data_IF_106898770296
#
_entry.id   IF_106898770296
#
_cell.length_a   1.000
_cell.length_b   1.000
_cell.length_c   1.000
_cell.angle_alpha   90.00
_cell.angle_beta   90.00
_cell.angle_gamma   90.00
#
_symmetry.space_group_name_H-M   'P 1'
#
loop_
_entity.id
_entity.type
_entity.pdbx_description
1 polymer ?
#
# COMPACT_ATOMS: atom_id res chain seq x y z
N UNK A 1 -5.34 10.66 21.63
CA UNK A 1 -5.14 10.27 19.83
C UNK A 1 -6.28 9.83 19.04
N UNK A 2 -7.16 8.86 19.45
CA UNK A 2 -8.19 8.33 18.53
C UNK A 2 -9.38 9.24 18.58
N UNK A 3 -9.48 10.38 19.58
CA UNK A 3 -10.35 11.18 19.63
C UNK A 3 -10.09 12.36 18.92
N UNK A 4 -8.64 13.00 19.18
CA UNK A 4 -8.07 14.23 18.18
C UNK A 4 -7.83 13.39 16.35
N UNK A 5 -7.74 12.19 16.28
CA UNK A 5 -7.70 11.47 14.71
C UNK A 5 -9.12 11.78 14.31
N UNK A 6 -10.62 11.80 14.86
CA UNK A 6 -11.82 11.68 14.55
C UNK A 6 -12.41 13.30 14.52
N UNK A 7 -11.51 13.83 14.98
CA UNK A 7 -12.14 15.73 14.60
C UNK A 7 -11.27 16.02 13.39
N UNK A 8 -9.97 15.39 13.04
CA UNK A 8 -9.62 16.02 12.03
C UNK A 8 -10.29 16.14 11.17
N UNK A 9 -10.15 17.29 10.48
CA UNK A 9 -10.93 17.63 8.84
C UNK A 9 -9.93 17.03 7.50
N UNK A 10 -10.44 16.11 6.82
CA UNK A 10 -10.24 15.89 5.63
C UNK A 10 -9.40 16.90 5.11
N UNK A 11 -9.46 17.79 4.39
CA UNK A 11 -8.51 18.91 4.16
C UNK A 11 -7.35 18.98 5.09
N UNK A 12 -7.41 18.90 6.50
CA UNK A 12 -6.03 19.05 7.50
C UNK A 12 -4.73 17.71 6.71
N UNK A 13 -5.94 16.40 6.57
CA UNK A 13 -5.30 15.24 6.31
C UNK A 13 -4.27 15.13 4.69
N UNK A 14 -5.29 15.96 4.04
CA UNK A 14 -4.53 16.18 2.44
C UNK A 14 -3.19 17.54 2.77
N UNK A 15 -3.60 18.34 3.43
CA UNK A 15 -2.67 19.19 3.40
C UNK A 15 -1.29 18.65 4.39
N UNK A 16 -1.33 17.90 5.14
CA UNK A 16 -0.30 17.20 5.46
C UNK A 16 0.40 15.87 4.57
N UNK A 17 -0.25 15.44 4.35
CA UNK A 17 -0.15 14.30 3.13
C UNK A 17 0.60 15.09 1.87
N UNK A 18 0.27 16.13 1.69
CA UNK A 18 0.78 16.70 0.78
C UNK A 18 2.56 17.09 0.87
N UNK A 19 3.02 16.85 1.79
CA UNK A 19 3.84 17.37 2.56
C UNK A 19 5.00 16.29 2.67
N UNK A 20 4.26 15.00 2.17
CA UNK A 20 5.05 13.51 2.10
C UNK A 20 5.52 13.00 0.83
N UNK A 21 6.82 12.59 0.50
CA UNK A 21 7.88 12.20 -0.66
C UNK A 21 6.32 11.43 -1.12
N UNK A 22 6.06 11.34 -2.24
CA UNK A 22 5.21 10.53 -3.10
C UNK A 22 4.70 8.67 -2.93
N UNK A 23 5.77 8.05 -2.27
CA UNK A 23 5.86 6.68 -1.78
C UNK A 23 5.42 6.67 -0.38
N UNK A 24 5.50 7.49 0.45
CA UNK A 24 4.84 7.75 1.80
C UNK A 24 3.14 7.99 1.30
N UNK A 25 2.84 8.94 0.90
CA UNK A 25 1.54 9.63 0.10
C UNK A 25 0.51 8.52 -0.07
N UNK A 26 1.04 7.96 -1.39
CA UNK A 26 0.65 6.40 -2.00
C UNK A 26 0.27 5.41 -0.71
N UNK A 27 1.36 5.49 0.12
CA UNK A 27 1.07 4.16 1.22
C UNK A 27 -0.21 4.77 2.30
N UNK A 28 0.11 5.93 2.63
CA UNK A 28 -1.20 6.17 3.40
C UNK A 28 -2.63 6.58 2.72
N UNK A 29 -2.37 6.85 1.48
CA UNK A 29 -3.85 6.52 0.48
C UNK A 29 -4.01 5.19 0.70
N UNK A 30 -3.30 4.49 0.14
CA UNK A 30 -3.40 2.69 0.35
C UNK A 30 -4.29 2.64 1.95
N UNK A 31 -3.93 2.55 2.66
CA UNK A 31 -4.01 2.64 4.19
C UNK A 31 -5.69 3.14 4.00
N UNK A 32 -5.63 4.47 3.84
CA UNK A 32 -6.59 5.36 4.25
C UNK A 32 -8.39 4.36 3.35
N UNK A 33 -7.95 3.82 1.85
CA UNK A 33 -8.62 3.29 1.12
C UNK A 33 -9.22 1.85 1.58
N UNK A 34 -8.02 1.06 2.06
CA UNK A 34 -8.20 0.08 2.38
C UNK A 34 -9.11 -0.23 4.07
N UNK A 35 -9.11 1.00 4.97
CA UNK A 35 -9.95 1.13 5.99
C UNK A 35 -11.09 1.74 5.55
N UNK A 36 -11.53 2.54 4.45
CA UNK A 36 -13.05 3.15 3.88
C UNK A 36 -13.78 2.10 3.88
N UNK A 37 -13.23 0.65 3.22
CA UNK A 37 -13.74 -0.45 2.44
C UNK A 37 -14.41 -1.50 3.26
N UNK A 38 -15.82 -1.88 3.13
CA UNK A 38 -16.13 -2.99 4.02
C UNK A 38 -15.67 -4.64 3.79
N UNK A 39 -14.54 -4.46 2.90
CA UNK A 39 -13.38 -5.89 2.44
C UNK A 39 -12.37 -5.70 1.91
N UNK A 40 -11.96 -6.52 1.50
CA UNK A 40 -10.28 -6.63 0.42
C UNK A 40 -10.40 -7.49 -1.05
N UNK A 41 -11.86 -7.63 -1.62
CA UNK A 41 -11.40 -8.31 -2.89
C UNK A 41 -11.46 -6.83 -3.90
N UNK A 42 -10.33 -7.16 -4.89
CA UNK A 42 -10.45 -6.34 -5.73
C UNK A 42 -9.49 -5.04 -6.10
N UNK A 43 -8.61 -4.96 -4.90
CA UNK A 43 -7.82 -3.55 -5.01
C UNK A 43 -6.76 -3.40 -6.25
N UNK A 44 -7.01 -2.40 -7.09
CA UNK A 44 -5.98 -2.51 -8.15
C UNK A 44 -5.06 -1.64 -7.38
N UNK A 45 -3.75 -2.09 -7.54
CA UNK A 45 -2.44 -1.39 -7.09
C UNK A 45 -1.81 -0.47 -8.48
N UNK A 46 -0.91 0.40 -8.13
CA UNK A 46 -0.37 0.96 -9.09
C UNK A 46 1.15 0.38 -9.52
N UNK A 47 1.34 0.29 -10.95
CA UNK A 47 2.59 -0.35 -11.30
C UNK A 47 3.84 -0.14 -10.12
N UNK A 48 4.50 0.75 -9.98
CA UNK A 48 5.25 0.99 -9.29
C UNK A 48 5.18 0.68 -7.21
N UNK A 49 3.53 0.78 -7.32
CA UNK A 49 3.46 0.08 -5.92
C UNK A 49 4.07 -1.72 -5.99
N UNK A 50 3.86 -1.96 -6.88
CA UNK A 50 3.49 -3.63 -7.47
C UNK A 50 5.01 -4.03 -7.12
N UNK A 51 6.10 -2.92 -7.85
CA UNK A 51 7.34 -3.53 -8.16
C UNK A 51 8.24 -2.93 -7.14
N UNK A 52 7.61 -2.23 -6.19
CA UNK A 52 8.31 -2.17 -4.73
C UNK A 52 7.95 -3.06 -3.42
N UNK A 53 6.77 -3.90 -3.81
CA UNK A 53 6.33 -4.95 -2.84
C UNK A 53 7.12 -6.09 -3.41
N UNK A 54 7.47 -6.32 -4.56
CA UNK A 54 7.76 -7.37 -5.31
C UNK A 54 9.54 -7.25 -4.51
N UNK A 55 10.38 -6.08 -4.89
CA UNK A 55 11.47 -5.98 -4.21
C UNK A 55 11.88 -6.31 -2.60
N UNK A 56 10.64 -5.63 -1.86
CA UNK A 56 10.24 -5.69 -0.18
C UNK A 56 10.62 -7.74 -0.33
N UNK A 57 9.70 -8.05 -1.21
CA UNK A 57 9.74 -9.91 -0.94
C UNK A 57 10.94 -10.37 -1.28
N UNK A 58 11.67 -9.90 -2.21
CA UNK A 58 13.31 -10.21 -2.95
C UNK A 58 13.93 -10.09 -1.68
N UNK A 59 14.17 -9.04 -1.13
CA UNK A 59 14.71 -8.40 0.15
C UNK A 59 14.62 -9.16 1.30
N UNK A 60 13.71 -9.60 1.59
CA UNK A 60 13.29 -10.19 2.78
C UNK A 60 11.77 -10.95 2.60
N UNK A 61 11.73 -12.14 2.45
CA UNK A 61 10.39 -12.93 2.28
C UNK A 61 9.65 -12.97 3.77
N UNK A 62 10.26 -13.17 4.28
CA UNK A 62 9.81 -13.74 6.07
C UNK A 62 9.25 -12.50 6.62
N UNK A 63 10.20 -11.02 6.44
CA UNK A 63 9.34 -10.07 7.16
C UNK A 63 8.39 -9.50 6.25
N UNK A 64 8.29 -9.80 4.36
CA UNK A 64 6.77 -9.68 3.50
C UNK A 64 6.10 -10.11 4.75
N UNK A 65 6.21 -11.51 4.40
CA UNK A 65 4.92 -12.13 5.04
C UNK A 65 4.37 -11.89 6.29
N UNK A 66 5.38 -11.74 7.24
CA UNK A 66 4.86 -11.13 8.79
C UNK A 66 4.15 -9.82 8.18
N UNK A 67 4.53 -8.80 7.83
CA UNK A 67 3.77 -7.40 7.39
C UNK A 67 2.50 -7.90 7.28
N UNK A 68 2.40 -8.45 5.78
CA UNK A 68 1.39 -9.41 5.40
C UNK A 68 0.24 -9.96 6.03
N UNK A 69 0.45 -10.51 6.88
CA UNK A 69 -0.50 -11.66 8.10
C UNK A 69 -0.79 -10.49 9.40
N UNK A 70 0.20 -9.93 9.53
CA UNK A 70 -0.47 -8.39 10.33
C UNK A 70 -1.40 -7.17 9.62
N UNK A 71 -1.30 -7.46 8.83
CA UNK A 71 -1.87 -6.03 7.85
C UNK A 71 -1.35 -4.70 8.06
N UNK A 72 -0.28 -4.82 8.33
CA UNK A 72 0.69 -3.84 9.01
C UNK A 72 0.60 -3.00 7.87
N UNK A 73 0.64 -3.06 6.28
CA UNK A 73 0.96 -2.39 5.25
C UNK A 73 0.04 -3.08 3.90
N UNK A 74 -0.43 -1.92 3.11
CA UNK A 74 -1.66 -2.76 2.08
C UNK A 74 -0.13 -3.35 1.30
N UNK A 75 -0.39 -4.86 1.17
CA UNK A 75 0.46 -5.58 0.27
C UNK A 75 -0.25 -5.74 -0.73
N UNK A 76 0.24 -6.83 -1.80
CA UNK A 76 -0.01 -7.46 -3.15
C UNK A 76 -0.18 -8.86 -2.61
N UNK A 77 -1.20 -9.50 -2.82
CA UNK A 77 -1.43 -10.88 -2.15
C UNK A 77 -0.39 -12.17 -3.26
N UNK A 78 -0.11 -12.95 -2.99
CA UNK A 78 0.58 -13.77 -3.67
C UNK A 78 0.35 -14.01 -5.10
N UNK A 79 -1.30 -13.75 -5.31
CA UNK A 79 -1.75 -13.82 -6.86
C UNK A 79 -0.75 -13.17 -7.85
N UNK A 80 -0.59 -11.52 -6.93
CA UNK A 80 0.09 -10.73 -8.00
C UNK A 80 1.90 -11.44 -8.77
N UNK A 81 2.25 -12.10 -7.78
CA UNK A 81 3.76 -12.79 -7.45
C UNK A 81 3.79 -13.59 -8.77
N UNK A 82 2.99 -14.33 -8.89
CA UNK A 82 3.32 -14.98 -10.46
C UNK A 82 2.81 -14.26 -11.83
N UNK A 83 2.34 -13.08 -11.69
CA UNK A 83 1.62 -12.55 -12.67
C UNK A 83 3.33 -10.89 -12.97
N UNK A 84 4.29 -11.49 -13.70
CA UNK A 84 5.32 -9.73 -13.46
C UNK A 84 4.80 -9.60 -14.52
N UNK A 85 5.09 -7.84 -13.76
CA UNK A 85 4.49 -6.65 -14.34
C UNK A 85 5.06 -6.66 -15.68
N UNK A 86 3.88 -6.15 -16.83
CA UNK A 86 4.63 -6.04 -18.23
C UNK A 86 5.79 -5.20 -18.47
N UNK A 87 6.13 -4.61 -17.56
CA UNK A 87 7.73 -4.31 -17.17
C UNK A 87 8.59 -4.69 -17.57
N UNK A 88 8.33 -6.54 -17.09
CA UNK A 88 9.68 -7.11 -17.64
C UNK A 88 9.24 -7.76 -19.07
N UNK A 89 8.40 -7.61 -19.75
CA UNK A 89 8.05 -8.26 -21.18
C UNK A 89 8.20 -7.18 -22.68
N UNK A 90 9.24 -6.36 -21.92
CA UNK A 90 10.19 -5.59 -23.17
C UNK A 90 11.19 -6.15 -23.47
N UNK A 91 10.96 -6.83 -25.09
CA UNK A 91 12.18 -7.51 -25.73
C UNK A 91 12.34 -9.12 -25.36
#
# INVERSE_FOLDING_TARGET
MKQDNAAMSEEKVEQSLARLPDKQWQQVQACCQASKRGGTPGMKYTKEWVLECTLRWIKSPRLYEQIHRHNIMVLTRNSCRHRPPEIFQSE
#
